data_IF_924528479052
#
_entry.id   IF_924528479052
#
_cell.length_a   1.000
_cell.length_b   1.000
_cell.length_c   1.000
_cell.angle_alpha   90.00
_cell.angle_beta   90.00
_cell.angle_gamma   90.00
#
_symmetry.space_group_name_H-M   'P 1'
#
loop_
_entity.id
_entity.type
_entity.pdbx_description
1 polymer ?
#
# COMPACT_ATOMS: atom_id res chain seq x y z
N UNK A 1 5.85 24.73 -13.73
CA UNK A 1 5.41 24.12 -12.96
C UNK A 1 5.59 24.10 -11.94
N UNK A 2 4.74 24.38 -10.65
CA UNK A 2 5.09 24.60 -9.52
C UNK A 2 4.79 23.16 -9.17
N UNK A 3 5.54 22.70 -8.17
CA UNK A 3 5.79 21.30 -7.20
C UNK A 3 4.75 21.75 -5.94
N UNK A 4 3.73 21.07 -5.56
CA UNK A 4 2.83 21.35 -4.54
C UNK A 4 3.76 21.01 -3.14
N UNK A 5 4.12 21.89 -2.62
CA UNK A 5 4.46 21.93 -0.97
C UNK A 5 3.77 20.44 -0.52
N UNK A 6 5.03 19.80 0.09
CA UNK A 6 4.88 18.35 1.05
C UNK A 6 4.64 18.54 2.36
N UNK A 7 3.34 19.38 2.49
CA UNK A 7 2.32 20.10 3.57
C UNK A 7 0.73 19.92 3.53
N UNK A 8 0.40 19.13 2.53
CA UNK A 8 -1.30 19.03 2.31
C UNK A 8 -1.42 17.33 3.09
N UNK A 9 -1.35 17.18 4.27
CA UNK A 9 -1.47 16.09 4.91
C UNK A 9 -3.29 16.50 5.37
N UNK A 10 -3.82 15.88 3.86
CA UNK A 10 -4.92 15.41 3.44
C UNK A 10 -5.66 14.03 4.42
N UNK A 11 -6.56 15.14 5.22
CA UNK A 11 -7.42 14.24 6.24
C UNK A 11 -7.91 13.08 5.70
N UNK A 12 -7.18 12.03 5.49
CA UNK A 12 -7.90 10.52 5.02
C UNK A 12 -9.01 9.81 6.26
N UNK A 13 -10.17 10.26 6.14
CA UNK A 13 -10.78 9.69 6.97
C UNK A 13 -11.18 7.99 6.61
N UNK A 14 -10.56 7.26 6.97
CA UNK A 14 -10.30 6.08 6.37
C UNK A 14 -11.22 4.93 7.81
N UNK A 15 -12.50 4.66 6.46
CA UNK A 15 -13.75 3.92 7.40
C UNK A 15 -13.18 2.01 7.23
N UNK A 16 -12.53 1.31 8.56
CA UNK A 16 -12.40 -0.08 8.12
C UNK A 16 -13.59 -0.38 8.97
N UNK A 17 -13.99 -1.38 8.83
CA UNK A 17 -14.85 -2.20 9.95
C UNK A 17 -16.00 -1.06 10.56
N UNK A 18 -16.32 -0.19 10.19
CA UNK A 18 -16.98 1.33 11.02
C UNK A 18 -16.26 2.11 11.24
N UNK A 19 -15.06 2.04 12.17
CA UNK A 19 -14.38 2.46 12.78
C UNK A 19 -13.54 3.60 12.01
N UNK A 20 -13.42 4.61 12.55
CA UNK A 20 -12.61 5.63 12.15
C UNK A 20 -11.02 5.72 13.07
N UNK A 21 -10.21 5.38 12.30
CA UNK A 21 -8.71 5.68 13.02
C UNK A 21 -8.36 6.47 12.49
N UNK A 22 -7.76 7.10 13.67
CA UNK A 22 -7.39 9.21 13.66
C UNK A 22 -6.26 8.74 14.04
N UNK A 23 -5.31 9.27 12.92
CA UNK A 23 -3.64 9.83 13.02
C UNK A 23 -2.52 8.46 12.92
N UNK A 24 -2.79 7.81 12.13
CA UNK A 24 -1.81 6.85 11.50
C UNK A 24 -1.51 6.72 9.66
N UNK A 25 -0.31 7.34 9.10
CA UNK A 25 -0.21 6.96 7.82
C UNK A 25 0.01 5.71 7.54
N UNK A 26 -0.76 5.08 6.90
CA UNK A 26 -1.21 3.96 6.12
C UNK A 26 0.27 3.01 5.12
N UNK A 27 1.34 4.32 4.99
CA UNK A 27 2.82 3.52 3.92
C UNK A 27 3.33 3.47 5.42
N UNK A 28 3.69 4.00 6.02
CA UNK A 28 4.24 3.62 7.56
C UNK A 28 4.38 2.37 7.63
N UNK A 29 2.79 2.20 8.07
CA UNK A 29 2.91 0.60 8.78
C UNK A 29 2.44 0.02 7.81
N UNK A 30 2.53 0.49 6.47
CA UNK A 30 2.64 -0.70 5.43
C UNK A 30 4.33 -1.22 5.08
N UNK A 31 4.70 -0.61 5.32
CA UNK A 31 6.77 -0.51 5.38
C UNK A 31 7.32 -1.29 6.16
N UNK A 32 6.29 -0.88 7.64
CA UNK A 32 6.57 -1.73 9.09
C UNK A 32 6.45 -3.00 8.83
N UNK A 33 5.19 -3.56 8.58
CA UNK A 33 4.90 -4.60 8.72
C UNK A 33 5.63 -5.87 7.37
N UNK A 34 5.63 -4.87 6.25
CA UNK A 34 6.58 -5.62 5.34
C UNK A 34 8.13 -6.15 5.91
N UNK A 35 8.72 -5.18 6.68
CA UNK A 35 10.21 -5.59 7.14
C UNK A 35 9.98 -6.31 8.66
N UNK A 36 9.11 -5.98 9.39
CA UNK A 36 8.69 -7.01 10.44
C UNK A 36 8.62 -8.80 10.39
N UNK A 37 9.86 -8.95 10.83
CA UNK A 37 10.03 -9.97 10.88
C UNK A 37 9.98 -10.65 12.70
N UNK A 38 9.18 -9.59 13.85
CA UNK A 38 9.40 -10.19 15.00
C UNK A 38 7.57 -10.44 14.86
N UNK A 39 7.65 -11.87 15.13
CA UNK A 39 6.42 -12.69 15.37
C UNK A 39 5.02 -12.34 16.84
N UNK A 40 6.11 -11.46 18.12
CA UNK A 40 5.99 -11.02 19.01
C UNK A 40 5.53 -9.40 19.00
N UNK A 41 5.25 -8.80 17.52
CA UNK A 41 5.10 -7.59 17.40
C UNK A 41 3.75 -7.28 18.16
N UNK A 42 3.58 -6.87 18.91
CA UNK A 42 2.49 -5.51 19.83
C UNK A 42 1.15 -4.96 18.85
N UNK A 43 2.18 -4.53 17.79
CA UNK A 43 1.36 -3.38 16.78
C UNK A 43 0.47 -4.32 16.17
N UNK A 44 -0.85 -3.88 16.77
CA UNK A 44 -2.44 -4.32 15.74
C UNK A 44 -2.17 -4.01 14.90
N UNK A 45 -1.70 -2.94 13.98
CA UNK A 45 -1.86 -2.45 12.42
C UNK A 45 -0.84 -3.40 11.71
N UNK A 46 0.36 -4.07 12.71
CA UNK A 46 0.86 -4.74 11.59
C UNK A 46 0.61 -6.01 11.88
N UNK A 47 -0.04 -6.60 12.42
CA UNK A 47 -0.73 -7.95 12.55
C UNK A 47 -1.84 -7.76 11.80
N UNK A 48 -2.53 -6.74 11.79
CA UNK A 48 -3.73 -6.34 10.43
C UNK A 48 -2.74 -6.50 8.91
N UNK A 49 -2.04 -5.91 8.77
CA UNK A 49 -0.77 -5.81 7.77
C UNK A 49 -1.12 -7.10 7.20
N UNK A 50 0.03 -7.81 8.00
CA UNK A 50 0.39 -8.85 8.01
C UNK A 50 -0.78 -10.27 7.91
N UNK A 51 -1.85 -9.99 8.33
CA UNK A 51 -2.94 -10.75 7.59
C UNK A 51 -3.65 -10.29 6.19
N UNK A 52 -3.82 -9.52 5.91
CA UNK A 52 -3.68 -8.78 4.15
C UNK A 52 -2.67 -9.48 3.54
N UNK A 53 -1.81 -9.19 3.67
CA UNK A 53 -0.51 -9.58 3.10
C UNK A 53 -0.69 -11.28 2.83
N UNK A 54 -0.95 -12.33 3.72
CA UNK A 54 -1.57 -13.66 3.38
C UNK A 54 -2.96 -13.77 2.22
N UNK A 55 -3.90 -13.30 3.26
CA UNK A 55 -5.34 -12.83 2.12
C UNK A 55 -4.99 -12.27 0.54
N UNK A 56 -3.94 -11.51 0.41
CA UNK A 56 -3.83 -11.25 -0.87
C UNK A 56 -3.55 -12.08 -1.54
N UNK A 57 -2.10 -13.07 -1.18
CA UNK A 57 -1.46 -14.20 -1.77
C UNK A 57 -2.23 -15.59 -1.88
N UNK A 58 -3.44 -15.59 -1.70
CA UNK A 58 -4.26 -16.99 -1.13
C UNK A 58 -5.51 -16.29 -2.02
N UNK A 59 -6.18 -14.81 -1.87
CA UNK A 59 -7.44 -14.29 -2.69
C UNK A 59 -7.65 -14.47 -4.08
N UNK A 60 -8.58 -15.52 -3.96
CA UNK A 60 -8.82 -15.76 -5.87
C UNK A 60 -9.41 -14.37 -6.47
N UNK A 61 -9.90 -13.88 -6.04
CA UNK A 61 -11.01 -12.75 -6.62
C UNK A 61 -10.34 -11.59 -6.58
N UNK A 62 -8.86 -11.30 -6.34
CA UNK A 62 -7.76 -10.36 -6.73
C UNK A 62 -7.93 -9.16 -7.53
N UNK A 63 -8.49 -8.30 -6.60
CA UNK A 63 -8.92 -6.75 -7.21
C UNK A 63 -10.65 -6.56 -7.34
N UNK A 64 -11.70 -7.29 -7.16
CA UNK A 64 -13.20 -7.19 -6.25
C UNK A 64 -13.32 -7.79 -5.05
N UNK A 65 -12.55 -8.17 -4.23
CA UNK A 65 -12.51 -8.12 -2.24
C UNK A 65 -12.16 -6.68 -1.77
N UNK A 66 -13.04 -6.52 -1.05
CA UNK A 66 -12.66 -4.98 -0.79
C UNK A 66 -11.22 -4.77 0.49
N UNK A 67 -11.12 -6.20 0.76
CA UNK A 67 -9.84 -6.35 1.57
C UNK A 67 -8.39 -5.95 0.83
N UNK A 68 -8.63 -6.66 -0.75
CA UNK A 68 -7.48 -6.63 -2.17
C UNK A 68 -7.36 -5.14 -2.53
N UNK A 69 -8.86 -4.46 -2.47
CA UNK A 69 -8.92 -3.12 -3.07
C UNK A 69 -8.73 -2.07 -2.40
N UNK A 70 -8.51 -1.95 -0.89
CA UNK A 70 -8.07 -0.93 0.23
C UNK A 70 -6.24 -1.17 0.19
N UNK A 71 -5.78 -2.41 0.23
CA UNK A 71 -4.09 -2.63 0.36
C UNK A 71 -3.58 -2.25 -0.80
N UNK A 72 -4.28 -2.65 -1.99
CA UNK A 72 -4.04 -2.24 -3.11
C UNK A 72 -3.66 -0.88 -3.47
N UNK A 73 -4.55 -0.09 -2.73
CA UNK A 73 -4.83 1.63 -3.06
C UNK A 73 -3.44 2.10 -2.14
N UNK A 74 -2.97 1.45 -0.48
CA UNK A 74 -1.60 1.76 0.17
C UNK A 74 -0.72 1.32 -0.56
N UNK A 75 -0.59 0.23 -1.46
CA UNK A 75 0.34 -0.05 -1.93
C UNK A 75 0.97 0.45 -3.15
N UNK A 76 -0.28 0.74 -3.63
CA UNK A 76 -0.13 1.68 -5.17
C UNK A 76 0.51 3.28 -5.08
N UNK A 77 -0.44 3.79 -3.45
CA UNK A 77 0.54 5.01 -3.46
C UNK A 77 1.59 5.22 -3.03
N UNK A 78 2.23 4.19 -2.38
CA UNK A 78 3.38 3.95 -1.81
C UNK A 78 4.41 3.48 -2.98
N UNK A 79 4.11 2.96 -3.81
CA UNK A 79 4.98 2.10 -5.25
C UNK A 79 5.29 3.64 -6.64
N UNK A 80 3.91 4.29 -6.25
CA UNK A 80 3.98 5.53 -7.39
C UNK A 80 4.91 6.43 -6.95
N UNK A 81 5.08 6.31 -5.85
CA UNK A 81 6.70 7.32 -5.17
C UNK A 81 7.81 7.05 -4.64
N UNK A 82 7.57 5.23 -4.91
CA UNK A 82 8.83 4.33 -4.36
C UNK A 82 10.14 4.11 -5.55
N UNK A 83 10.91 5.19 -5.65
CA UNK A 83 12.09 5.01 -6.44
C UNK A 83 13.27 3.72 -6.69
N UNK A 84 13.18 2.58 -4.73
CA UNK A 84 14.25 2.03 -4.55
C UNK A 84 13.96 0.67 -5.50
N UNK A 85 15.29 0.85 -6.54
CA UNK A 85 14.89 -0.62 -6.98
C UNK A 85 14.43 -1.99 -6.43
N UNK A 86 15.52 -1.64 -5.43
CA UNK A 86 14.88 -3.25 -4.53
C UNK A 86 14.03 -2.19 -3.36
N UNK A 87 12.55 -2.55 -3.71
CA UNK A 87 11.71 -2.12 -1.91
C UNK A 87 11.27 -3.41 -1.49
N UNK A 88 11.50 -3.78 -0.37
CA UNK A 88 11.29 -4.52 0.74
C UNK A 88 9.08 -4.75 1.47
N UNK A 89 9.04 -3.65 0.75
CA UNK A 89 7.23 -2.97 1.09
C UNK A 89 6.34 -4.28 0.02
N UNK A 90 6.02 -4.70 0.39
CA UNK A 90 4.81 -6.31 0.22
C UNK A 90 4.33 -5.12 -1.17
N UNK A 91 4.28 -6.08 -2.45
CA UNK A 91 3.98 -5.80 -3.57
C UNK A 91 4.27 -4.52 -4.33
N UNK A 92 5.34 -3.64 -3.90
CA UNK A 92 5.87 -2.78 -4.02
C UNK A 92 6.77 -2.46 -5.78
N UNK A 93 7.69 -3.36 -5.75
CA UNK A 93 7.71 -3.73 -6.75
C UNK A 93 7.20 -4.20 -8.09
N UNK A 94 6.25 -4.77 -7.75
CA UNK A 94 4.91 -5.77 -8.70
C UNK A 94 4.25 -4.77 -9.35
N UNK A 95 3.62 -3.91 -8.60
CA UNK A 95 3.03 -2.73 -8.74
C UNK A 95 3.47 -1.54 -9.82
N UNK A 96 4.79 -1.57 -9.31
CA UNK A 96 5.93 -0.62 -10.16
C UNK A 96 6.31 -0.96 -11.65
N UNK A 97 6.82 -2.71 -12.11
CA UNK A 97 6.22 -2.73 -12.86
C UNK A 97 5.00 -2.54 -13.90
N UNK A 98 4.38 -2.86 -13.35
CA UNK A 98 2.91 -2.78 -14.12
C UNK A 98 2.35 -1.16 -13.79
N UNK A 99 2.71 -0.41 -13.23
CA UNK A 99 3.08 0.92 -13.54
C UNK A 99 4.18 1.58 -14.58
N UNK A 100 4.97 0.85 -14.72
CA UNK A 100 5.90 1.72 -15.66
C UNK A 100 5.46 0.76 -17.05
N UNK A 101 4.94 -0.41 -17.16
CA UNK A 101 4.52 -0.92 -18.15
C UNK A 101 3.42 -0.33 -18.87
N UNK A 102 1.91 -0.10 -17.94
CA UNK A 102 1.03 0.65 -18.72
C UNK A 102 1.50 1.91 -19.37
N UNK A 103 1.97 3.08 -18.85
CA UNK A 103 2.86 3.98 -19.24
C UNK A 103 3.78 4.05 -20.63
N UNK A 104 4.32 2.98 -21.12
CA UNK A 104 5.18 2.33 -21.86
C UNK A 104 3.83 2.17 -23.09
N UNK A 105 2.64 1.58 -22.51
CA UNK A 105 1.62 1.09 -23.48
C UNK A 105 0.86 2.73 -24.00
N UNK A 106 0.58 3.01 -23.09
CA UNK A 106 0.25 4.71 -23.40
C UNK A 106 0.81 5.75 -24.37
N UNK A 107 2.11 5.50 -24.70
CA UNK A 107 3.30 6.06 -25.01
C UNK A 107 3.14 5.59 -26.92
N UNK A 108 2.63 4.31 -27.07
CA UNK A 108 2.61 3.82 -28.46
C UNK A 108 1.51 4.11 -29.74
N UNK A 109 0.58 4.68 -28.85
CA UNK A 109 -0.86 5.47 -29.63
C UNK A 109 -0.16 6.66 -30.04
#
# INVERSE_FOLDING_TARGET
MKVPPSDTFQKYSISWNGVRHDFCDPIYFLEHASRCVDLSCKNLMCIKLKASFRHFKECLEFGACEECEYFYEIAFRHASNCEKEWCPTFMCVKIRQVLKQCFHERKKV
#
